data_IF_750588194881
#
_entry.id   IF_750588194881
#
_cell.length_a   1.000
_cell.length_b   1.000
_cell.length_c   1.000
_cell.angle_alpha   90.00
_cell.angle_beta   90.00
_cell.angle_gamma   90.00
#
_symmetry.space_group_name_H-M   'P 1'
#
loop_
_entity.id
_entity.type
_entity.pdbx_description
1 polymer ?
#
# COMPACT_ATOMS: atom_id res chain seq x y z
N UNK A 1 -12.68 -4.25 50.08
CA UNK A 1 -12.96 -3.77 48.29
C UNK A 1 -11.61 -4.61 47.29
N UNK A 2 -11.50 -5.74 47.68
CA UNK A 2 -10.03 -6.07 47.18
C UNK A 2 -10.60 -7.25 46.13
N UNK A 3 -11.89 -7.80 45.89
CA UNK A 3 -12.00 -8.43 44.56
C UNK A 3 -12.78 -8.32 43.59
N UNK A 4 -12.90 -6.91 43.51
CA UNK A 4 -13.72 -6.20 42.54
C UNK A 4 -11.98 -6.07 41.19
N UNK A 5 -11.17 -5.77 42.19
CA UNK A 5 -10.01 -5.47 41.01
C UNK A 5 -9.42 -6.64 39.88
N UNK A 6 -9.18 -7.88 40.69
CA UNK A 6 -9.17 -9.43 39.50
C UNK A 6 -10.70 -9.65 38.80
N UNK A 7 -11.62 -9.35 39.39
CA UNK A 7 -12.60 -9.79 38.80
C UNK A 7 -13.32 -8.44 37.45
N UNK A 8 -12.89 -7.55 37.44
CA UNK A 8 -12.57 -6.47 36.47
C UNK A 8 -11.22 -6.50 35.23
N UNK A 9 -10.34 -7.14 35.61
CA UNK A 9 -9.00 -8.27 34.85
C UNK A 9 -9.66 -9.26 34.08
N UNK A 10 -10.19 -10.28 34.84
CA UNK A 10 -11.09 -11.16 34.28
C UNK A 10 -11.49 -10.77 33.11
N UNK A 11 -12.78 -10.09 33.33
CA UNK A 11 -13.68 -9.70 32.21
C UNK A 11 -12.79 -8.61 31.23
N UNK A 12 -11.64 -8.27 31.41
CA UNK A 12 -10.95 -7.26 30.33
C UNK A 12 -10.21 -8.64 29.32
N UNK A 13 -9.67 -9.93 30.10
CA UNK A 13 -8.72 -10.96 29.71
C UNK A 13 -10.28 -11.67 28.99
N UNK A 14 -11.16 -11.92 29.05
CA UNK A 14 -12.40 -12.33 28.65
C UNK A 14 -12.75 -12.00 27.44
N UNK A 15 -13.14 -10.67 27.03
CA UNK A 15 -13.45 -9.73 26.53
C UNK A 15 -12.65 -9.40 25.27
N UNK A 16 -11.29 -9.19 25.63
CA UNK A 16 -9.80 -8.86 25.12
C UNK A 16 -9.23 -10.34 24.76
N UNK A 17 -9.99 -11.38 24.59
CA UNK A 17 -9.08 -12.40 23.70
C UNK A 17 -9.16 -12.28 22.90
N UNK A 18 -7.86 -12.07 22.22
CA UNK A 18 -6.95 -12.01 21.25
C UNK A 18 -7.23 -12.82 20.30
N UNK A 19 -8.35 -12.98 19.48
CA UNK A 19 -8.90 -13.73 18.62
C UNK A 19 -7.40 -12.99 17.59
N UNK A 20 -6.55 -14.09 17.56
CA UNK A 20 -5.43 -13.79 16.01
C UNK A 20 -6.20 -13.71 15.22
N UNK A 21 -6.78 -12.98 14.51
CA UNK A 21 -7.86 -13.05 13.46
C UNK A 21 -7.21 -14.18 12.71
N UNK A 22 -7.95 -15.10 12.07
CA UNK A 22 -7.26 -16.29 11.57
C UNK A 22 -6.99 -15.74 10.12
N UNK A 23 -5.40 -15.94 10.31
CA UNK A 23 -4.37 -15.62 9.41
C UNK A 23 -4.77 -15.84 8.23
N UNK A 24 -5.97 -14.96 7.72
CA UNK A 24 -6.77 -15.10 6.42
C UNK A 24 -6.28 -15.15 5.00
N UNK A 25 -5.84 -16.33 4.72
CA UNK A 25 -4.21 -16.65 3.84
C UNK A 25 -4.00 -15.16 3.02
N UNK A 26 -3.62 -14.38 3.43
CA UNK A 26 -3.06 -12.83 2.86
C UNK A 26 -2.15 -13.86 1.77
N UNK A 27 -2.76 -13.97 0.47
CA UNK A 27 -2.22 -14.46 -0.63
C UNK A 27 -1.81 -12.74 -1.52
N UNK A 28 -0.38 -12.87 -1.06
CA UNK A 28 0.26 -12.39 -1.38
C UNK A 28 0.08 -12.03 -2.62
N UNK A 29 -1.14 -10.51 -2.77
CA UNK A 29 -1.33 -10.00 -4.08
C UNK A 29 -0.11 -10.20 -5.24
N UNK A 30 -0.40 -11.03 -6.12
CA UNK A 30 0.71 -11.49 -6.71
C UNK A 30 1.31 -10.11 -7.65
N UNK A 31 3.02 -9.99 -6.96
CA UNK A 31 3.44 -9.01 -7.96
C UNK A 31 3.21 -9.62 -9.78
N UNK A 32 2.71 -8.79 -10.88
CA UNK A 32 2.29 -8.97 -12.03
C UNK A 32 3.57 -8.58 -13.06
N UNK A 33 4.29 -9.58 -13.50
CA UNK A 33 5.17 -8.77 -14.57
C UNK A 33 4.29 -8.31 -15.64
N UNK A 34 4.53 -6.81 -15.76
CA UNK A 34 3.64 -6.40 -17.37
C UNK A 34 4.61 -6.29 -18.58
N UNK A 35 4.18 -5.75 -19.21
CA UNK A 35 4.67 -5.84 -20.57
C UNK A 35 5.35 -4.24 -21.30
N UNK A 36 6.33 -4.54 -21.23
CA UNK A 36 7.43 -2.56 -21.18
C UNK A 36 6.65 -2.22 -22.53
N UNK A 37 6.40 -2.31 -23.35
CA UNK A 37 5.05 -1.74 -24.53
C UNK A 37 3.62 -1.42 -24.34
N UNK A 38 3.45 -2.06 -22.95
CA UNK A 38 1.62 -1.59 -22.80
C UNK A 38 1.37 -0.16 -22.67
N UNK A 39 0.83 -0.02 -23.42
CA UNK A 39 0.55 1.67 -23.21
C UNK A 39 0.06 2.23 -22.13
N UNK A 40 -0.26 1.07 -20.54
CA UNK A 40 -0.84 2.05 -19.14
C UNK A 40 0.93 1.74 -18.60
N UNK A 41 1.51 0.76 -19.09
CA UNK A 41 3.22 0.90 -18.06
C UNK A 41 3.66 2.11 -19.07
N UNK A 42 4.03 2.10 -20.69
CA UNK A 42 4.69 3.60 -20.89
C UNK A 42 4.05 4.86 -20.44
N UNK A 43 2.60 4.83 -20.26
CA UNK A 43 1.97 6.09 -19.79
C UNK A 43 2.67 6.29 -18.19
N UNK A 44 2.68 5.63 -17.51
CA UNK A 44 2.80 5.45 -16.19
C UNK A 44 4.17 5.74 -15.87
N UNK A 45 5.35 5.62 -16.95
CA UNK A 45 6.51 6.00 -16.67
C UNK A 45 6.64 6.95 -17.10
N UNK A 46 6.02 7.40 -18.19
CA UNK A 46 5.76 8.65 -18.48
C UNK A 46 5.34 9.78 -17.30
N UNK A 47 4.60 9.30 -16.40
CA UNK A 47 4.35 10.01 -15.04
C UNK A 47 5.45 9.91 -14.39
N UNK A 48 6.11 9.07 -13.86
CA UNK A 48 7.22 9.04 -13.11
C UNK A 48 8.36 9.65 -13.45
N UNK A 49 9.10 10.06 -15.04
CA UNK A 49 9.79 10.26 -15.03
C UNK A 49 9.78 12.03 -15.13
N UNK A 50 8.08 12.52 -15.28
CA UNK A 50 7.80 14.07 -15.44
C UNK A 50 8.27 14.23 -14.03
N UNK A 51 7.39 13.46 -12.83
CA UNK A 51 8.33 13.82 -11.51
C UNK A 51 9.38 13.36 -10.86
N UNK A 52 10.35 12.76 -11.37
CA UNK A 52 11.42 13.09 -11.89
C UNK A 52 12.21 14.23 -11.61
N UNK A 53 11.82 14.32 -13.00
CA UNK A 53 12.21 15.47 -13.45
C UNK A 53 12.02 17.12 -12.94
N UNK A 54 10.58 17.13 -11.93
CA UNK A 54 10.24 17.63 -11.07
C UNK A 54 10.87 18.29 -9.64
N UNK A 55 11.15 16.82 -9.36
CA UNK A 55 11.82 16.84 -8.31
C UNK A 55 13.39 17.19 -8.23
N UNK A 56 14.27 16.51 -9.03
CA UNK A 56 16.04 17.28 -9.41
C UNK A 56 15.97 18.48 -9.84
N UNK A 57 17.03 19.20 -8.79
CA UNK A 57 17.48 20.33 -9.14
C UNK A 57 18.38 21.26 -10.14
N UNK A 58 19.25 20.31 -10.23
CA UNK A 58 20.41 20.06 -11.43
C UNK A 58 20.36 18.97 -12.54
N UNK A 59 21.01 19.54 -13.28
CA UNK A 59 21.02 18.75 -14.73
C UNK A 59 20.38 18.84 -15.91
N UNK A 60 20.26 18.18 -16.73
CA UNK A 60 18.83 18.37 -17.89
C UNK A 60 17.80 17.45 -17.76
N UNK A 61 16.79 17.99 -18.47
CA UNK A 61 15.70 17.13 -18.70
C UNK A 61 15.59 16.20 -19.33
N UNK A 62 15.19 14.61 -18.16
CA UNK A 62 15.66 13.69 -18.95
C UNK A 62 13.85 13.30 -19.97
N UNK A 63 14.22 12.51 -20.74
CA UNK A 63 13.28 12.04 -21.99
C UNK A 63 12.65 10.39 -21.71
N UNK A 64 12.08 9.97 -21.45
CA UNK A 64 12.18 8.38 -21.98
C UNK A 64 12.37 7.86 -22.92
N UNK A 65 13.30 6.87 -22.71
CA UNK A 65 13.76 6.10 -24.20
C UNK A 65 12.89 4.93 -24.15
N UNK A 66 13.22 4.07 -23.50
CA UNK A 66 12.13 2.66 -22.97
C UNK A 66 12.27 2.32 -21.73
N UNK A 67 11.28 1.24 -21.42
CA UNK A 67 10.90 0.55 -20.09
C UNK A 67 11.81 -0.60 -20.28
N UNK A 68 12.38 -0.49 -19.43
CA UNK A 68 13.27 -2.21 -18.87
C UNK A 68 12.89 -3.16 -18.26
N UNK A 69 12.09 -2.89 -17.35
CA UNK A 69 11.01 -4.02 -16.58
C UNK A 69 9.99 -3.41 -16.18
N UNK A 70 8.92 -3.90 -15.71
CA UNK A 70 7.59 -3.28 -14.82
C UNK A 70 6.92 -4.38 -14.11
N UNK A 71 6.87 -4.23 -13.07
CA UNK A 71 5.81 -5.13 -12.11
C UNK A 71 5.05 -3.82 -11.09
N UNK A 72 3.92 -4.82 -11.21
CA UNK A 72 2.42 -4.34 -10.75
C UNK A 72 1.98 -5.20 -9.85
N UNK A 73 2.07 -4.13 -8.51
CA UNK A 73 1.60 -5.03 -7.07
C UNK A 73 -0.23 -4.60 -7.23
N UNK A 74 -1.37 -5.41 -7.65
CA UNK A 74 -2.58 -4.76 -7.84
C UNK A 74 -3.04 -5.46 -6.00
N UNK A 75 -3.32 -4.12 -5.24
CA UNK A 75 -3.78 -4.52 -4.32
C UNK A 75 -5.62 -5.09 -4.28
N UNK A 76 -5.57 -6.10 -3.75
CA UNK A 76 -7.19 -6.70 -3.47
C UNK A 76 -8.18 -6.18 -3.02
N UNK A 77 -8.83 -5.58 -3.84
CA UNK A 77 -10.17 -4.63 -3.49
C UNK A 77 -10.41 -5.67 -2.14
N UNK A 78 -10.68 -5.14 -1.25
CA UNK A 78 -11.05 -5.60 0.51
C UNK A 78 -12.95 -5.23 0.06
N UNK A 79 -13.84 -6.66 -0.10
CA UNK A 79 -15.16 -6.19 -0.37
C UNK A 79 -15.73 -5.77 1.33
N UNK A 80 -15.55 -4.55 1.57
CA UNK A 80 -16.32 -4.01 3.07
C UNK A 80 -15.38 -2.76 3.35
N UNK A 81 -14.05 -2.28 2.85
CA UNK A 81 -13.94 -1.26 3.44
C UNK A 81 -13.67 -0.09 2.37
N UNK A 82 -14.31 0.86 2.50
CA UNK A 82 -14.19 2.07 1.69
C UNK A 82 -13.33 2.72 2.71
N UNK A 83 -11.94 2.25 1.86
CA UNK A 83 -10.45 2.86 1.97
C UNK A 83 -11.08 4.63 1.66
N UNK A 84 -11.25 5.39 2.65
CA UNK A 84 -11.00 6.96 2.49
C UNK A 84 -9.97 6.93 2.11
N UNK A 85 -9.01 6.89 0.77
CA UNK A 85 -8.35 7.59 0.24
C UNK A 85 -8.01 9.02 0.49
N UNK A 86 -7.49 9.16 1.50
CA UNK A 86 -6.74 9.89 2.13
C UNK A 86 -5.54 10.71 0.65
N UNK A 87 -6.19 10.84 0.26
CA UNK A 87 -5.24 12.08 -0.70
C UNK A 87 -4.46 12.84 0.57
N UNK A 88 -2.71 12.70 0.50
CA UNK A 88 -2.08 13.63 1.72
C UNK A 88 -0.93 12.94 1.81
N UNK A 89 0.38 12.45 0.56
CA UNK A 89 1.50 13.07 0.76
C UNK A 89 1.99 13.94 1.76
N UNK A 90 2.15 14.24 2.69
CA UNK A 90 2.66 15.24 3.15
C UNK A 90 3.73 15.86 3.14
N UNK A 91 3.24 17.01 2.20
CA UNK A 91 4.66 17.78 2.00
C UNK A 91 5.47 18.40 3.44
N UNK A 92 6.95 18.11 3.66
CA UNK A 92 7.93 18.62 4.16
C UNK A 92 7.49 20.08 3.96
#
# INVERSE_FOLDING_TARGET
MGLLLPLALCTLVLCCGAMSLPQLALNPSALLSRGCDDSDVLAVAGFALRDINKDRKDGYVLRLNRVNDAQEYRQARWPGISVLSHTGCARD
#
